data_IF_422799125160
#
_entry.id   IF_422799125160
#
_cell.length_a   1.000
_cell.length_b   1.000
_cell.length_c   1.000
_cell.angle_alpha   90.00
_cell.angle_beta   90.00
_cell.angle_gamma   90.00
#
_symmetry.space_group_name_H-M   'P 1'
#
loop_
_entity.id
_entity.type
_entity.pdbx_description
1 polymer ?
#
# COMPACT_ATOMS: atom_id res chain seq x y z
N UNK A 1 1.57 -21.68 17.86
CA UNK A 1 1.53 -20.66 16.83
C UNK A 1 1.98 -18.91 17.23
N UNK A 2 2.58 -18.42 17.14
CA UNK A 2 2.94 -17.05 17.44
C UNK A 2 2.01 -15.92 16.87
N UNK A 3 1.73 -14.90 17.25
CA UNK A 3 0.57 -13.98 17.12
C UNK A 3 0.71 -13.76 15.77
N UNK A 4 1.69 -13.64 15.25
CA UNK A 4 2.27 -12.90 13.67
C UNK A 4 2.09 -14.18 12.65
N UNK A 5 2.29 -15.02 13.12
CA UNK A 5 2.06 -16.40 12.10
C UNK A 5 0.52 -16.42 12.37
N UNK A 6 -0.35 -16.78 13.05
CA UNK A 6 -1.70 -16.31 13.11
C UNK A 6 -2.09 -15.59 12.40
N UNK A 7 -1.82 -13.88 12.33
CA UNK A 7 -2.21 -13.09 11.41
C UNK A 7 -1.35 -13.27 10.05
N UNK A 8 -0.44 -13.59 9.86
CA UNK A 8 -0.21 -13.84 8.79
C UNK A 8 -0.81 -15.21 7.50
N UNK A 9 -1.22 -16.14 8.50
CA UNK A 9 -1.96 -16.78 7.98
C UNK A 9 -3.94 -16.50 7.49
N UNK A 10 -4.07 -15.76 8.57
CA UNK A 10 -5.64 -15.07 8.22
C UNK A 10 -5.53 -14.49 7.06
N UNK A 11 -4.39 -13.44 6.85
CA UNK A 11 -4.12 -12.57 5.86
C UNK A 11 -4.30 -13.18 4.17
N UNK A 12 -3.10 -14.34 4.32
CA UNK A 12 -3.40 -15.20 2.98
C UNK A 12 -4.86 -15.91 2.34
N UNK A 13 -4.91 -16.34 3.08
CA UNK A 13 -6.50 -17.09 3.58
C UNK A 13 -7.50 -16.15 3.01
N UNK A 14 -7.58 -14.43 2.78
CA UNK A 14 -8.21 -13.52 2.47
C UNK A 14 -8.09 -13.28 1.01
N UNK A 15 -6.94 -14.01 0.73
CA UNK A 15 -6.04 -13.83 -0.97
C UNK A 15 -5.21 -12.49 -0.77
N UNK A 16 -4.82 -11.96 0.47
CA UNK A 16 -3.91 -11.21 0.96
C UNK A 16 -1.86 -11.53 0.42
N UNK A 17 -1.27 -11.10 -0.50
CA UNK A 17 0.47 -11.43 -0.41
C UNK A 17 0.87 -10.26 0.31
N UNK A 18 1.88 -11.24 1.50
CA UNK A 18 2.95 -9.99 1.58
C UNK A 18 4.14 -9.20 0.86
N UNK A 19 4.24 -8.04 0.95
CA UNK A 19 5.29 -7.55 -0.11
C UNK A 19 5.83 -6.72 0.88
N UNK A 20 7.09 -6.41 0.76
CA UNK A 20 8.69 -5.59 1.56
C UNK A 20 8.71 -4.71 0.44
N UNK A 21 8.59 -3.68 0.57
CA UNK A 21 9.28 -2.51 -0.09
C UNK A 21 10.13 -1.40 0.67
N UNK A 22 11.46 -1.03 0.06
CA UNK A 22 11.89 0.23 1.12
C UNK A 22 11.46 0.98 -0.39
N UNK A 23 11.14 2.16 1.12
CA UNK A 23 10.37 3.61 0.90
C UNK A 23 11.46 4.68 1.66
N UNK A 24 10.87 6.10 1.01
CA UNK A 24 11.74 7.81 1.80
C UNK A 24 10.84 7.33 3.10
N UNK A 25 10.99 7.66 4.29
CA UNK A 25 10.63 7.41 5.49
C UNK A 25 9.78 8.90 5.80
N UNK A 26 9.76 9.69 4.99
CA UNK A 26 8.90 10.73 5.20
C UNK A 26 7.60 10.58 4.28
N UNK A 27 7.73 9.26 3.77
CA UNK A 27 6.31 8.97 2.39
C UNK A 27 5.49 7.78 2.94
N UNK A 28 5.97 7.09 4.49
CA UNK A 28 5.83 5.66 4.86
C UNK A 28 3.98 6.26 5.37
N UNK A 29 3.62 7.42 5.84
CA UNK A 29 1.89 7.48 5.64
C UNK A 29 1.44 7.35 4.72
N UNK A 30 1.78 8.23 3.51
CA UNK A 30 1.45 7.80 1.99
C UNK A 30 1.27 6.89 1.45
N UNK A 31 2.22 5.79 1.28
CA UNK A 31 2.31 4.93 1.27
C UNK A 31 1.42 3.79 2.12
N UNK A 32 1.46 3.43 3.03
CA UNK A 32 0.20 2.70 3.81
C UNK A 32 -1.20 2.93 4.03
N UNK A 33 -1.21 4.32 3.55
CA UNK A 33 -2.83 4.96 3.30
C UNK A 33 -3.17 4.68 1.72
N UNK A 34 -2.22 4.87 0.62
CA UNK A 34 -2.78 4.12 -0.53
C UNK A 34 -2.85 2.64 -0.41
N UNK A 35 -2.19 1.93 0.01
CA UNK A 35 -2.13 0.56 0.05
C UNK A 35 -3.15 -0.05 0.78
N UNK A 36 -3.78 0.38 1.78
CA UNK A 36 -4.82 0.15 2.60
C UNK A 36 -6.21 0.37 2.00
N UNK A 37 -6.47 1.67 1.40
CA UNK A 37 -7.39 2.15 0.41
C UNK A 37 -7.73 1.10 -0.66
N UNK A 38 -6.62 0.79 -1.61
CA UNK A 38 -6.57 -0.58 -2.69
C UNK A 38 -7.46 -1.34 -2.49
N UNK A 39 -6.94 -2.12 -1.05
CA UNK A 39 -7.14 -3.17 -0.47
C UNK A 39 -8.72 -3.15 0.07
N UNK A 40 -9.13 -1.91 0.67
CA UNK A 40 -10.82 -1.85 1.33
C UNK A 40 -11.61 -1.68 -0.31
N UNK A 41 -11.28 -1.34 -1.55
CA UNK A 41 -11.89 -1.05 -2.57
C UNK A 41 -10.96 -1.49 -4.07
N UNK A 42 -11.78 -3.40 -4.21
CA UNK A 42 -11.21 -3.75 -5.40
C UNK A 42 -10.77 -3.07 -6.80
N UNK A 43 -11.56 -1.93 -6.92
CA UNK A 43 -11.70 -1.40 -8.07
C UNK A 43 -10.60 -0.36 -8.19
N UNK A 44 -10.10 -0.03 -7.10
CA UNK A 44 -8.69 1.50 -7.04
C UNK A 44 -7.46 0.67 -7.32
N UNK A 45 -6.67 1.33 -8.03
CA UNK A 45 -5.56 0.91 -8.33
C UNK A 45 -4.13 2.22 -8.77
N UNK A 46 -3.65 2.30 -7.99
CA UNK A 46 -2.16 3.44 -8.19
C UNK A 46 -2.35 4.00 -9.26
N UNK A 47 -2.53 4.78 -9.83
CA UNK A 47 -2.38 5.60 -11.24
C UNK A 47 -1.35 6.66 -11.46
N UNK A 48 -2.03 7.75 -10.35
CA UNK A 48 -0.83 8.81 -10.29
C UNK A 48 -0.15 8.87 -8.74
N UNK A 49 0.58 9.79 -8.96
CA UNK A 49 1.28 10.23 -7.92
C UNK A 49 1.36 11.58 -7.70
N UNK A 50 1.58 12.34 -6.51
CA UNK A 50 1.78 13.58 -6.52
C UNK A 50 2.77 14.65 -6.37
N UNK A 51 3.52 15.50 -7.13
CA UNK A 51 4.65 15.74 -6.42
C UNK A 51 5.00 16.36 -5.86
N UNK A 52 5.51 16.38 -4.76
CA UNK A 52 6.10 16.71 -3.79
C UNK A 52 6.48 18.79 -3.33
N UNK A 53 6.61 18.91 -4.88
CA UNK A 53 7.83 20.32 -4.80
C UNK A 53 6.91 21.39 -5.42
N UNK A 54 6.02 20.61 -6.69
CA UNK A 54 4.50 21.21 -7.21
C UNK A 54 3.34 21.38 -7.02
N UNK A 55 3.06 20.11 -6.29
CA UNK A 55 1.65 19.67 -6.10
C UNK A 55 1.21 19.49 -7.13
N UNK A 56 1.45 18.88 -8.24
CA UNK A 56 0.79 18.36 -9.50
C UNK A 56 0.56 17.05 -9.47
N UNK A 57 -0.29 16.35 -10.30
CA UNK A 57 -0.77 15.14 -10.13
C UNK A 57 0.18 14.68 -11.44
N UNK A 58 0.68 13.36 -11.77
CA UNK A 58 2.05 12.94 -12.36
C UNK A 58 1.30 11.37 -12.49
N UNK A 59 0.85 11.19 -13.57
CA UNK A 59 0.57 9.44 -14.18
C UNK A 59 2.05 8.89 -14.43
N UNK A 60 1.60 7.72 -13.48
CA UNK A 60 2.41 6.85 -13.38
C UNK A 60 2.57 6.13 -14.84
N UNK A 61 1.71 5.85 -15.81
CA UNK A 61 1.78 5.31 -17.16
C UNK A 61 1.86 6.57 -18.07
#
# INVERSE_FOLDING_TARGET
>A
MSRNKKYEDKMKSKGFKKVTLWIPQDRESDVKQAASVMCDYENLTVGVLKDVHTGRMVSMH
#
